data_IF_968700569577
#
_entry.id   IF_968700569577
#
_cell.length_a   1.000
_cell.length_b   1.000
_cell.length_c   1.000
_cell.angle_alpha   90.00
_cell.angle_beta   90.00
_cell.angle_gamma   90.00
#
_symmetry.space_group_name_H-M   'P 1'
#
loop_
_entity.id
_entity.type
_entity.pdbx_description
1 polymer ?
#
# COMPACT_ATOMS: atom_id res chain seq x y z
N UNK A 1 -0.77 26.27 -12.48
CA UNK A 1 -1.62 26.35 -13.56
C UNK A 1 -2.74 25.23 -13.74
N UNK A 2 -3.88 25.05 -13.99
CA UNK A 2 -4.97 24.28 -14.14
C UNK A 2 -4.61 23.01 -15.44
N UNK A 3 -4.60 22.02 -15.18
CA UNK A 3 -3.79 21.22 -16.45
C UNK A 3 -5.46 20.83 -17.25
N UNK A 4 -5.62 20.60 -18.14
CA UNK A 4 -6.59 19.91 -18.96
C UNK A 4 -7.21 18.50 -18.54
N UNK A 5 -8.15 18.38 -18.23
CA UNK A 5 -8.98 17.12 -17.37
C UNK A 5 -10.44 16.88 -18.42
N UNK A 6 -9.76 15.80 -19.12
CA UNK A 6 -10.96 14.81 -20.27
C UNK A 6 -11.35 13.59 -19.26
N UNK A 7 -12.57 13.82 -19.15
CA UNK A 7 -13.97 12.55 -18.61
C UNK A 7 -13.75 11.93 -19.78
N UNK A 8 -13.58 10.41 -19.91
CA UNK A 8 -14.11 9.56 -20.68
C UNK A 8 -15.11 8.49 -20.19
N UNK A 9 -16.48 8.49 -20.82
CA UNK A 9 -16.83 7.46 -20.47
C UNK A 9 -17.97 6.53 -21.41
N UNK A 10 -17.09 6.67 -22.22
CA UNK A 10 -17.36 5.79 -23.77
C UNK A 10 -16.69 4.13 -23.36
N UNK A 11 -17.23 3.20 -23.23
CA UNK A 11 -16.69 1.84 -23.44
C UNK A 11 -15.16 1.79 -24.37
N UNK A 12 -15.57 1.55 -25.64
CA UNK A 12 -14.22 2.01 -26.65
C UNK A 12 -13.31 2.81 -26.82
N UNK A 13 -13.79 3.96 -26.15
CA UNK A 13 -12.58 5.01 -25.77
C UNK A 13 -11.98 4.48 -24.80
N UNK A 14 -12.45 4.16 -23.69
CA UNK A 14 -11.79 3.28 -22.46
C UNK A 14 -10.78 2.24 -22.69
N UNK A 15 -11.18 1.37 -23.59
CA UNK A 15 -10.65 0.45 -23.89
C UNK A 15 -9.77 0.65 -24.62
N UNK A 16 -9.92 2.28 -25.55
CA UNK A 16 -8.79 2.32 -26.44
C UNK A 16 -7.53 2.98 -25.43
N UNK A 17 -7.55 3.99 -24.44
CA UNK A 17 -6.97 4.42 -23.04
C UNK A 17 -6.29 3.64 -22.43
N UNK A 18 -6.79 2.37 -21.99
CA UNK A 18 -6.79 1.03 -21.20
C UNK A 18 -5.95 0.47 -21.70
N UNK A 19 -6.00 0.41 -23.06
CA UNK A 19 -5.35 -1.09 -23.64
C UNK A 19 -5.16 -0.77 -24.77
N UNK A 20 -5.51 -0.57 -26.05
CA UNK A 20 -5.27 -0.43 -27.63
C UNK A 20 -4.03 0.45 -27.60
N UNK A 21 -4.35 1.57 -26.89
CA UNK A 21 -3.37 2.66 -26.98
C UNK A 21 -2.48 2.66 -25.47
N UNK A 22 -2.19 1.41 -24.58
CA UNK A 22 -1.57 1.93 -23.56
C UNK A 22 -0.51 2.83 -23.43
N UNK A 23 0.95 2.32 -24.41
CA UNK A 23 2.08 2.85 -24.05
C UNK A 23 1.87 4.53 -24.38
N UNK A 24 0.33 5.20 -24.71
CA UNK A 24 0.31 6.84 -24.61
C UNK A 24 -0.19 6.61 -23.63
N UNK A 25 0.04 5.97 -22.39
CA UNK A 25 -1.45 6.68 -21.55
C UNK A 25 -0.50 5.52 -20.05
N UNK A 26 0.47 5.27 -20.17
CA UNK A 26 1.02 4.41 -19.01
C UNK A 26 0.85 5.12 -17.55
N UNK A 27 1.23 6.47 -17.63
CA UNK A 27 1.54 7.05 -16.46
C UNK A 27 0.51 7.86 -15.71
N UNK A 28 0.08 7.48 -14.52
CA UNK A 28 -0.82 7.95 -14.04
C UNK A 28 -0.69 9.54 -13.32
N UNK A 29 -1.79 9.96 -12.74
CA UNK A 29 -1.58 11.29 -12.25
C UNK A 29 -0.62 11.23 -10.73
N UNK A 30 0.48 11.57 -11.18
CA UNK A 30 1.59 11.76 -10.12
C UNK A 30 1.92 13.01 -9.29
N UNK A 31 1.82 12.85 -7.80
CA UNK A 31 2.35 14.32 -7.29
C UNK A 31 4.11 14.61 -7.37
N UNK A 32 4.50 15.99 -8.03
CA UNK A 32 5.58 15.93 -8.16
C UNK A 32 6.23 16.46 -6.70
N UNK A 33 6.42 15.85 -5.86
CA UNK A 33 7.10 15.83 -4.54
C UNK A 33 8.33 15.91 -4.59
N UNK A 34 9.16 16.88 -4.00
CA UNK A 34 10.73 17.00 -3.94
C UNK A 34 10.89 17.10 -2.75
N UNK A 35 10.18 16.83 -1.65
CA UNK A 35 10.86 17.13 0.07
C UNK A 35 11.42 15.82 0.25
N UNK A 36 12.55 15.78 0.69
CA UNK A 36 13.30 14.64 1.24
C UNK A 36 12.25 13.55 2.32
N UNK A 37 11.36 13.83 2.13
CA UNK A 37 10.71 13.38 3.42
C UNK A 37 9.64 12.17 2.55
N UNK A 38 9.30 12.66 1.16
CA UNK A 38 8.74 12.00 0.28
C UNK A 38 9.19 10.65 -0.44
N UNK A 39 10.09 10.75 -0.15
CA UNK A 39 11.33 9.30 -0.85
C UNK A 39 10.54 8.31 -1.19
N UNK A 40 9.54 7.57 0.03
CA UNK A 40 8.82 6.66 0.30
C UNK A 40 7.43 6.57 -0.65
N UNK A 41 7.36 7.58 -0.79
CA UNK A 41 5.81 7.76 -1.86
C UNK A 41 5.86 7.92 -3.05
N UNK A 42 7.36 8.60 -3.52
CA UNK A 42 7.84 8.68 -4.57
C UNK A 42 8.26 7.19 -5.42
N UNK A 43 8.77 6.39 -4.28
CA UNK A 43 9.13 5.00 -4.80
C UNK A 43 7.67 4.06 -4.46
N UNK A 44 6.33 4.02 -4.45
CA UNK A 44 5.08 3.44 -4.63
C UNK A 44 4.89 3.28 -5.85
N UNK A 45 4.04 2.42 -6.00
CA UNK A 45 3.81 1.72 -6.99
C UNK A 45 2.71 2.24 -7.77
N UNK A 46 1.99 3.14 -7.60
CA UNK A 46 1.14 4.14 -7.46
C UNK A 46 1.64 5.83 -8.18
N UNK A 47 2.84 6.60 -7.76
CA UNK A 47 3.60 7.31 -8.12
C UNK A 47 4.58 6.64 -9.44
N UNK A 48 5.38 5.92 -9.09
CA UNK A 48 6.22 5.16 -10.41
C UNK A 48 5.83 5.76 -11.68
N UNK A 49 6.53 6.01 -12.51
CA UNK A 49 6.07 6.17 -13.78
C UNK A 49 7.27 5.29 -14.93
N UNK A 50 6.66 5.19 -16.31
CA UNK A 50 7.59 4.88 -17.08
C UNK A 50 7.95 3.42 -17.04
N UNK A 51 9.41 3.51 -17.07
CA UNK A 51 10.13 2.11 -16.94
C UNK A 51 10.92 1.44 -15.36
N UNK A 52 10.32 2.91 -14.86
CA UNK A 52 10.25 2.39 -13.39
C UNK A 52 9.12 1.78 -12.89
N UNK A 53 7.89 2.21 -13.08
CA UNK A 53 7.14 1.55 -12.46
C UNK A 53 7.03 0.65 -13.05
N UNK A 54 7.21 0.20 -14.46
CA UNK A 54 7.50 -1.40 -15.01
C UNK A 54 8.35 -2.58 -14.28
N UNK A 55 8.86 -1.77 -13.95
CA UNK A 55 10.05 -2.98 -12.98
C UNK A 55 9.46 -2.95 -11.94
N UNK A 56 8.96 -1.98 -10.95
CA UNK A 56 8.41 -2.25 -9.60
C UNK A 56 6.70 -3.51 -10.04
N UNK A 57 6.01 -3.37 -11.32
CA UNK A 57 5.36 -4.13 -11.18
C UNK A 57 5.98 -5.56 -11.50
N UNK A 58 6.74 -5.85 -12.47
CA UNK A 58 7.71 -6.56 -12.86
C UNK A 58 7.77 -7.88 -12.06
N UNK A 59 8.13 -7.40 -10.82
CA UNK A 59 8.73 -7.59 -9.41
C UNK A 59 7.64 -8.18 -8.73
N UNK A 60 6.34 -6.95 -8.60
CA UNK A 60 5.14 -7.28 -7.82
C UNK A 60 3.94 -8.77 -8.27
N UNK A 61 3.84 -8.53 -9.78
CA UNK A 61 2.91 -9.31 -10.39
C UNK A 61 3.12 -10.93 -9.52
N UNK A 62 4.45 -11.39 -9.79
CA UNK A 62 4.02 -12.88 -9.55
C UNK A 62 3.94 -13.18 -8.01
N UNK A 63 3.59 -12.28 -7.47
CA UNK A 63 3.09 -12.36 -5.92
C UNK A 63 1.83 -12.86 -5.73
N UNK A 64 1.01 -12.09 -7.01
CA UNK A 64 -0.36 -12.30 -7.18
C UNK A 64 -0.73 -13.73 -7.91
N UNK A 65 0.32 -14.54 -8.46
CA UNK A 65 -0.36 -15.28 -9.56
C UNK A 65 -1.24 -16.46 -8.17
N UNK A 66 -1.99 -17.25 -9.20
CA UNK A 66 -2.98 -18.21 -8.30
C UNK A 66 -2.46 -19.03 -7.48
N UNK A 67 -1.32 -19.48 -7.35
CA UNK A 67 -0.12 -20.48 -6.42
C UNK A 67 -0.09 -19.91 -5.30
N UNK A 68 0.70 -18.69 -5.56
CA UNK A 68 1.25 -17.62 -4.45
C UNK A 68 0.01 -17.36 -4.04
N UNK A 69 -1.07 -17.18 -4.50
CA UNK A 69 -2.46 -16.47 -3.61
C UNK A 69 -2.94 -17.64 -2.86
N UNK A 70 -2.88 -19.11 -3.04
CA UNK A 70 -3.68 -20.15 -2.38
C UNK A 70 -2.48 -20.68 -1.68
N UNK A 71 -0.91 -20.24 -1.61
CA UNK A 71 -0.41 -20.48 -0.18
C UNK A 71 -0.63 -19.55 0.81
N UNK A 72 -1.12 -18.48 0.79
CA UNK A 72 -1.33 -17.58 1.47
C UNK A 72 -2.71 -17.38 2.06
N UNK A 73 -3.30 -18.37 1.74
CA UNK A 73 -4.82 -18.26 1.80
C UNK A 73 -4.84 -18.83 3.45
N UNK A 74 -3.94 -19.81 3.90
CA UNK A 74 -4.43 -19.89 5.29
C UNK A 74 -4.63 -19.40 6.18
N UNK A 75 -3.61 -18.03 5.82
CA UNK A 75 -3.70 -16.26 6.68
C UNK A 75 -5.04 -16.28 6.78
N UNK A 76 -5.36 -15.79 5.49
CA UNK A 76 -6.76 -15.27 4.94
C UNK A 76 -7.53 -15.68 5.96
N UNK A 77 -7.87 -17.38 5.82
CA UNK A 77 -8.62 -18.28 6.69
C UNK A 77 -9.00 -17.96 7.88
N UNK A 78 -7.65 -17.64 8.77
CA UNK A 78 -7.09 -17.83 9.95
C UNK A 78 -7.93 -16.44 10.59
N UNK A 79 -7.72 -15.24 9.61
CA UNK A 79 -8.35 -13.93 10.38
C UNK A 79 -10.09 -13.90 10.02
N UNK A 80 -10.46 -15.08 9.20
CA UNK A 80 -11.76 -14.94 9.40
C UNK A 80 -12.70 -15.42 10.13
N UNK A 81 -11.95 -16.62 10.50
CA UNK A 81 -12.18 -17.69 12.00
C UNK A 81 -12.51 -16.22 13.47
N UNK A 82 -11.50 -15.29 13.48
CA UNK A 82 -11.41 -14.44 14.34
C UNK A 82 -12.75 -13.73 14.09
N UNK A 83 -12.73 -13.04 13.07
CA UNK A 83 -13.88 -12.23 12.81
C UNK A 83 -14.93 -12.75 13.14
N UNK A 84 -15.07 -14.17 12.83
CA UNK A 84 -16.53 -14.65 13.58
C UNK A 84 -16.70 -14.56 14.68
N UNK A 85 -15.87 -15.08 15.20
CA UNK A 85 -15.69 -15.20 16.52
C UNK A 85 -15.95 -13.58 17.29
N UNK A 86 -14.96 -12.37 17.06
CA UNK A 86 -15.30 -11.00 16.99
C UNK A 86 -17.25 -10.50 16.84
N UNK A 87 -17.34 -11.28 15.88
CA UNK A 87 -18.82 -10.99 15.45
C UNK A 87 -20.00 -11.40 16.56
N UNK A 88 -19.59 -12.66 16.79
CA UNK A 88 -20.29 -13.81 17.94
C UNK A 88 -20.26 -12.58 19.15
N UNK A 89 -19.00 -12.50 19.54
CA UNK A 89 -18.55 -11.87 21.12
C UNK A 89 -19.67 -10.13 21.25
N UNK A 90 -19.26 -9.52 20.19
CA UNK A 90 -20.65 -8.33 19.94
C UNK A 90 -21.60 -8.68 19.93
N UNK A 91 -22.53 -9.77 19.31
CA UNK A 91 -23.84 -10.01 19.65
C UNK A 91 -24.14 -10.54 20.90
N UNK A 92 -23.83 -10.30 21.57
CA UNK A 92 -23.77 -11.29 22.90
C UNK A 92 -24.24 -9.99 24.26
N UNK A 93 -23.34 -8.26 23.08
CA UNK A 93 -23.80 -7.17 23.94
C UNK A 93 -24.60 -6.31 23.24
N UNK A 94 -25.06 -6.26 21.85
CA UNK A 94 -25.27 -5.43 21.42
C UNK A 94 -26.23 -5.94 19.94
N UNK A 95 -26.99 -5.51 19.84
CA UNK A 95 -27.98 -5.97 18.81
C UNK A 95 -27.81 -5.76 17.92
N UNK A 96 -27.17 -4.82 17.28
CA UNK A 96 -26.61 -4.12 15.74
C UNK A 96 -25.14 -4.02 16.10
N UNK A 97 -24.74 -4.97 14.68
CA UNK A 97 -22.87 -4.25 14.55
C UNK A 97 -22.72 -3.21 13.06
N UNK A 98 -21.91 -2.10 13.26
CA UNK A 98 -21.25 -1.80 12.16
C UNK A 98 -20.56 -2.57 11.27
N UNK A 99 -21.13 -3.56 9.86
CA UNK A 99 -20.36 -4.05 9.40
C UNK A 99 -19.18 -3.83 8.81
N UNK A 100 -19.25 -2.12 8.41
CA UNK A 100 -18.23 -1.29 7.35
C UNK A 100 -16.69 -1.36 8.68
N UNK A 101 -17.32 -1.20 9.98
CA UNK A 101 -16.07 -1.57 11.12
C UNK A 101 -14.92 -2.97 11.32
N UNK A 102 -15.89 -4.01 11.22
CA UNK A 102 -16.25 -5.45 11.02
C UNK A 102 -14.90 -5.85 10.43
N UNK A 103 -15.33 -5.38 8.81
CA UNK A 103 -14.49 -5.43 7.77
C UNK A 103 -13.35 -4.97 7.39
N UNK A 104 -13.66 -3.81 7.97
CA UNK A 104 -12.32 -2.72 7.78
C UNK A 104 -11.18 -3.39 8.96
N UNK A 105 -11.64 -4.02 10.00
CA UNK A 105 -10.53 -4.92 10.83
C UNK A 105 -9.88 -6.12 10.55
N UNK A 106 -11.15 -6.65 9.78
CA UNK A 106 -10.39 -8.08 9.49
C UNK A 106 -9.44 -7.80 7.90
N UNK A 107 -9.99 -6.74 6.45
CA UNK A 107 -9.25 -6.30 5.72
C UNK A 107 -7.41 -5.74 6.49
N UNK A 108 -7.66 -5.28 7.58
CA UNK A 108 -6.13 -4.90 8.34
C UNK A 108 -5.48 -5.98 8.50
N UNK A 109 -6.25 -6.91 9.46
CA UNK A 109 -5.70 -8.33 10.03
C UNK A 109 -4.81 -9.21 8.79
N UNK A 110 -5.45 -9.25 7.89
CA UNK A 110 -5.26 -10.35 6.81
C UNK A 110 -4.31 -8.97 5.50
N UNK A 111 -3.99 -7.66 5.70
CA UNK A 111 -3.01 -7.36 5.25
C UNK A 111 -1.71 -7.36 6.23
N UNK A 112 -2.35 -7.05 7.70
CA UNK A 112 -0.84 -6.98 8.18
C UNK A 112 -0.40 -8.19 8.49
N UNK A 113 -1.00 -9.29 8.35
CA UNK A 113 -0.68 -10.77 8.27
C UNK A 113 0.46 -11.04 7.31
N UNK A 114 -0.46 -10.87 5.74
CA UNK A 114 -0.14 -11.39 4.68
C UNK A 114 1.10 -10.00 4.38
N UNK A 115 0.79 -9.13 4.32
CA UNK A 115 2.18 -7.76 3.64
C UNK A 115 3.32 -7.67 4.57
N UNK A 116 2.95 -7.74 5.97
CA UNK A 116 3.34 -7.08 6.97
C UNK A 116 4.23 -8.32 8.03
N UNK A 117 4.00 -9.62 7.66
CA UNK A 117 4.33 -10.48 8.50
C UNK A 117 3.83 -10.31 9.81
N UNK A 118 2.67 -9.56 10.19
CA UNK A 118 2.22 -9.10 11.35
C UNK A 118 1.29 -9.35 12.17
N UNK A 119 0.81 -10.04 13.03
CA UNK A 119 -0.66 -10.61 14.21
C UNK A 119 -0.77 -9.15 14.68
N UNK A 120 -1.86 -8.41 14.53
CA UNK A 120 -2.34 -7.17 15.01
C UNK A 120 -3.16 -7.58 16.62
N UNK A 121 -3.83 -8.82 16.44
CA UNK A 121 -4.47 -8.98 16.86
C UNK A 121 -6.15 -7.93 17.65
N UNK A 122 -6.30 -6.80 16.37
CA UNK A 122 -6.76 -5.96 16.41
C UNK A 122 -7.94 -6.57 16.40
N UNK A 123 -8.80 -7.20 15.92
CA UNK A 123 -10.15 -8.45 16.20
C UNK A 123 -10.38 -8.54 17.59
N UNK A 124 -9.25 -9.11 18.28
CA UNK A 124 -9.22 -9.54 19.73
C UNK A 124 -9.63 -8.70 20.59
N UNK A 125 -8.29 -7.55 20.84
CA UNK A 125 -8.48 -6.60 21.57
C UNK A 125 -8.42 -5.14 21.30
N UNK A 126 -9.63 -4.69 20.52
CA UNK A 126 -10.15 -3.53 20.11
C UNK A 126 -8.97 -2.45 19.10
N UNK A 127 -7.67 -2.65 20.33
CA UNK A 127 -7.32 -1.47 19.70
C UNK A 127 -5.11 -2.41 19.65
N UNK A 128 -4.78 -1.46 18.48
CA UNK A 128 -3.58 -2.01 18.23
C UNK A 128 -2.84 -0.84 17.84
N UNK A 129 -1.62 -0.89 18.37
CA UNK A 129 -1.03 0.63 18.01
C UNK A 129 -0.63 0.69 16.06
N UNK A 130 -0.96 -0.74 15.55
CA UNK A 130 -0.66 -0.74 14.00
C UNK A 130 -2.26 -0.37 13.43
N UNK A 131 -3.49 -0.66 14.36
CA UNK A 131 -4.47 -0.01 14.22
C UNK A 131 -4.48 1.27 13.90
N UNK A 132 -4.37 2.09 15.56
CA UNK A 132 -4.41 3.14 15.37
C UNK A 132 -3.59 4.66 14.33
N UNK A 133 -2.18 3.81 13.40
CA UNK A 133 -1.44 4.33 12.86
C UNK A 133 -2.87 4.44 11.19
N UNK A 134 -3.29 3.24 11.35
CA UNK A 134 -3.80 3.40 10.03
C UNK A 134 -5.26 3.95 9.97
N UNK A 135 -5.94 3.62 11.21
CA UNK A 135 -6.94 4.54 11.53
C UNK A 135 -6.18 6.00 11.13
N UNK A 136 -5.04 6.77 11.79
CA UNK A 136 -4.85 7.74 11.20
C UNK A 136 -4.49 8.10 9.91
N UNK A 137 -3.80 7.47 9.17
CA UNK A 137 -3.62 7.69 8.02
C UNK A 137 -5.08 7.63 7.24
N UNK A 138 -6.03 7.46 7.65
CA UNK A 138 -7.41 7.65 6.79
C UNK A 138 -7.91 8.51 7.71
N UNK A 139 -7.70 9.13 8.66
CA UNK A 139 -8.35 10.20 9.33
C UNK A 139 -8.62 11.02 8.21
N UNK A 140 -9.36 11.62 8.00
CA UNK A 140 -10.14 12.94 7.07
C UNK A 140 -9.30 14.29 8.48
N UNK A 141 -8.64 14.83 7.59
CA UNK A 141 -8.32 16.23 8.33
C UNK A 141 -8.19 17.54 7.33
N UNK A 142 -8.88 18.61 7.33
CA UNK A 142 -9.34 19.18 6.82
C UNK A 142 -7.76 20.68 6.18
N UNK A 143 -6.81 19.88 7.46
CA UNK A 143 -5.68 20.69 7.13
C UNK A 143 -4.72 19.65 6.15
N UNK A 144 -5.11 18.86 6.07
CA UNK A 144 -4.32 17.03 4.92
C UNK A 144 -5.10 17.64 3.81
N UNK A 145 -6.02 18.04 3.67
CA UNK A 145 -6.91 18.21 2.34
C UNK A 145 -6.66 19.35 1.86
N UNK A 146 -6.51 20.56 2.40
CA UNK A 146 -5.92 21.74 1.81
C UNK A 146 -4.48 21.40 1.41
N UNK A 147 -3.37 21.12 1.93
CA UNK A 147 -2.36 20.46 1.52
C UNK A 147 -2.18 19.84 0.60
N UNK A 148 -2.92 18.72 0.29
CA UNK A 148 -2.99 18.46 -0.97
C UNK A 148 -3.52 19.14 -2.15
N UNK A 149 -4.39 19.58 -1.76
CA UNK A 149 -4.97 20.53 -2.84
C UNK A 149 -3.58 21.82 -3.61
N UNK A 150 -3.05 22.33 -2.30
CA UNK A 150 -1.61 22.83 -2.88
C UNK A 150 -0.76 22.08 -3.19
N UNK A 151 0.06 20.96 -2.68
CA UNK A 151 0.75 20.15 -3.73
C UNK A 151 0.22 19.73 -4.87
N UNK A 152 -1.20 19.47 -5.63
CA UNK A 152 -1.59 19.10 -6.62
C UNK A 152 -1.97 20.33 -7.76
N UNK A 153 -2.13 21.67 -7.63
CA UNK A 153 -2.37 22.72 -8.30
C UNK A 153 -0.97 23.95 -7.95
N UNK A 154 -0.51 23.91 -7.29
CA UNK A 154 0.79 25.18 -6.74
C UNK A 154 2.10 24.01 -6.80
N UNK A 155 2.21 22.91 -7.41
CA UNK A 155 3.60 22.23 -7.51
C UNK A 155 5.21 22.78 -7.07
N UNK A 156 5.10 24.43 -7.96
CA UNK A 156 5.88 25.18 -7.59
C UNK A 156 6.34 25.86 -6.43
N UNK A 157 5.22 26.12 -5.71
CA UNK A 157 5.47 27.08 -4.45
C UNK A 157 5.21 25.75 -3.64
N UNK A 158 4.50 24.77 -3.57
CA UNK A 158 5.08 23.77 -2.48
C UNK A 158 6.30 23.06 -2.65
N UNK A 159 7.00 23.27 -3.98
CA UNK A 159 8.52 22.56 -3.46
C UNK A 159 9.15 23.93 -3.18
N UNK A 160 9.21 25.07 -3.05
CA UNK A 160 9.75 26.32 -2.68
C UNK A 160 9.39 26.24 -1.40
N UNK A 161 8.28 25.58 -0.54
CA UNK A 161 8.28 25.41 0.30
C UNK A 161 8.01 24.60 1.27
N UNK A 162 8.83 23.31 0.20
CA UNK A 162 9.59 21.71 0.59
C UNK A 162 8.07 21.00 1.50
N UNK A 163 7.23 21.70 0.88
CA UNK A 163 5.91 20.60 1.48
C UNK A 163 5.92 19.18 1.45
N UNK A 164 5.80 18.40 2.21
CA UNK A 164 5.54 17.24 2.10
C UNK A 164 4.46 16.36 1.88
N UNK A 165 3.98 15.39 1.10
CA UNK A 165 2.79 14.22 1.30
C UNK A 165 2.84 13.77 1.93
N UNK A 166 4.02 13.01 2.59
CA UNK A 166 4.29 11.91 3.53
C UNK A 166 3.62 12.34 4.83
N UNK A 167 2.77 12.05 5.80
CA UNK A 167 2.32 11.81 6.95
C UNK A 167 2.99 11.31 7.77
N UNK A 168 3.39 11.33 9.30
CA UNK A 168 4.43 10.80 9.75
C UNK A 168 3.88 9.70 10.04
N UNK A 169 2.71 8.90 10.28
CA UNK A 169 1.64 7.38 9.95
C UNK A 169 3.21 7.03 9.59
N UNK A 170 3.52 7.48 8.28
CA UNK A 170 4.22 6.03 6.66
C UNK A 170 5.57 5.74 7.13
N UNK A 171 6.73 7.02 8.56
CA UNK A 171 7.61 6.18 9.18
C UNK A 171 7.25 5.31 10.13
N UNK A 172 6.60 5.11 10.68
CA UNK A 172 5.93 3.54 11.90
C UNK A 172 5.95 2.40 10.69
N UNK A 173 5.32 2.59 9.34
CA UNK A 173 5.15 1.25 8.78
C UNK A 173 6.21 1.17 8.14
N UNK A 174 7.00 2.65 7.63
CA UNK A 174 8.54 2.09 7.04
C UNK A 174 9.35 0.88 8.18
N UNK A 175 9.70 1.37 9.46
CA UNK A 175 10.30 1.15 10.39
C UNK A 175 9.92 -0.24 10.66
N UNK A 176 8.54 -0.92 10.70
CA UNK A 176 7.81 -2.22 10.91
C UNK A 176 8.39 -2.52 9.54
N UNK A 177 8.38 -2.01 9.00
CA UNK A 177 9.01 -3.59 7.32
C UNK A 177 10.18 -3.35 7.13
N UNK A 178 10.82 -2.83 7.89
CA UNK A 178 12.32 -2.48 7.51
C UNK A 178 13.10 -3.62 8.87
N UNK A 179 12.10 -3.66 9.26
CA UNK A 179 12.84 -4.66 10.94
C UNK A 179 12.10 -5.77 10.37
N UNK A 180 10.95 -6.22 9.91
CA UNK A 180 10.31 -7.53 9.62
C UNK A 180 11.70 -7.66 8.49
N UNK A 181 12.19 -7.14 7.42
CA UNK A 181 13.29 -7.42 6.34
C UNK A 181 14.39 -8.01 7.30
N UNK A 182 14.75 -7.51 8.24
CA UNK A 182 15.96 -7.38 8.76
C UNK A 182 15.78 -8.65 9.64
N UNK A 183 14.23 -8.76 10.16
CA UNK A 183 14.74 -10.78 10.62
C UNK A 183 14.41 -11.52 9.67
N UNK A 184 13.47 -11.39 8.57
CA UNK A 184 13.82 -12.33 7.15
C UNK A 184 15.40 -12.83 6.93
N UNK A 185 16.17 -11.68 7.05
CA UNK A 185 17.20 -11.82 6.21
C UNK A 185 18.31 -12.79 7.13
N UNK A 186 17.95 -13.12 8.31
CA UNK A 186 18.53 -13.25 9.46
C UNK A 186 18.02 -15.17 9.88
N UNK A 187 16.92 -15.29 8.48
CA UNK A 187 16.86 -16.67 8.40
C UNK A 187 15.29 -17.08 8.81
N UNK A 188 14.21 -16.04 9.05
CA UNK A 188 12.93 -16.42 9.26
C UNK A 188 11.97 -16.49 7.95
N UNK A 189 11.54 -17.51 7.76
CA UNK A 189 10.29 -17.63 6.56
C UNK A 189 9.21 -18.00 7.19
N UNK A 190 7.81 -17.25 6.38
CA UNK A 190 6.40 -17.31 6.92
C UNK A 190 5.69 -17.65 5.75
N UNK A 191 6.03 -17.36 4.41
CA UNK A 191 5.38 -17.79 3.09
C UNK A 191 4.03 -16.51 3.14
N UNK A 192 5.11 -15.29 3.51
CA UNK A 192 3.75 -14.32 3.18
C UNK A 192 4.56 -13.19 2.09
N UNK A 193 4.08 -12.75 1.84
CA UNK A 193 4.56 -11.22 1.01
C UNK A 193 5.68 -11.07 1.08
N UNK A 194 6.09 -10.24 1.82
CA UNK A 194 7.37 -10.12 2.18
C UNK A 194 8.18 -10.82 1.60
N UNK A 195 8.42 -12.22 2.20
CA UNK A 195 9.05 -13.65 1.47
C UNK A 195 8.88 -13.91 -0.15
N UNK A 196 8.03 -13.68 -0.20
CA UNK A 196 7.65 -13.66 -1.83
C UNK A 196 8.02 -12.59 -2.56
N UNK A 197 8.48 -11.08 -2.26
CA UNK A 197 9.06 -9.69 -3.05
C UNK A 197 10.61 -10.30 -2.78
N UNK A 198 11.08 -10.59 -1.58
CA UNK A 198 12.28 -11.34 -1.76
C UNK A 198 12.83 -11.89 -2.49
N UNK A 199 12.09 -12.97 -2.46
CA UNK A 199 12.31 -14.54 -3.51
C UNK A 199 12.60 -13.67 -4.71
N UNK A 200 11.50 -12.60 -5.23
CA UNK A 200 11.20 -12.19 -6.40
C UNK A 200 12.48 -11.26 -7.13
N UNK A 201 13.53 -10.80 -6.11
CA UNK A 201 14.36 -9.80 -6.02
C UNK A 201 15.62 -10.42 -5.95
N UNK A 202 15.77 -11.83 -5.67
CA UNK A 202 17.28 -12.72 -6.58
C UNK A 202 17.17 -13.33 -8.00
N UNK A 203 15.65 -13.53 -8.35
CA UNK A 203 16.06 -13.63 -10.03
C UNK A 203 16.05 -12.81 -11.22
N UNK A 204 15.76 -11.31 -9.93
CA UNK A 204 15.83 -10.80 -11.67
C UNK A 204 16.98 -9.75 -11.64
N UNK A 205 18.22 -9.87 -11.15
CA UNK A 205 19.66 -9.79 -11.13
C UNK A 205 20.54 -9.28 -12.01
N UNK A 206 20.11 -8.58 -12.64
CA UNK A 206 20.92 -8.02 -14.38
C UNK A 206 21.43 -6.58 -14.10
N UNK A 207 22.40 -5.97 -14.67
CA UNK A 207 23.57 -5.42 -14.26
C UNK A 207 23.28 -3.61 -14.18
N UNK A 208 21.89 -3.29 -14.45
CA UNK A 208 21.70 -2.10 -14.18
C UNK A 208 20.33 -1.39 -13.15
N UNK A 209 20.70 -2.04 -12.08
CA UNK A 209 19.67 -1.50 -11.19
C UNK A 209 20.68 -0.71 -9.89
N UNK A 210 20.84 0.45 -9.97
CA UNK A 210 20.80 0.88 -8.22
C UNK A 210 18.95 0.86 -7.64
N UNK A 211 18.97 -0.39 -7.09
CA UNK A 211 18.08 -0.71 -6.39
C UNK A 211 17.61 0.39 -5.51
N UNK A 212 16.60 1.55 -5.15
CA UNK A 212 16.60 2.20 -4.83
C UNK A 212 16.29 1.69 -2.97
N UNK A 213 17.01 2.46 -1.94
CA UNK A 213 17.00 1.56 -0.73
C UNK A 213 15.65 1.47 -0.03
N UNK A 214 14.87 2.36 -0.64
CA UNK A 214 13.51 2.38 -0.05
C UNK A 214 12.86 1.52 -0.69
N UNK A 215 13.16 0.60 -2.42
CA UNK A 215 12.28 0.01 -3.09
C UNK A 215 11.16 -0.92 -2.40
N UNK A 216 11.24 -1.92 -1.83
CA UNK A 216 10.62 -3.10 -0.61
C UNK A 216 9.57 -2.40 0.08
N UNK A 217 10.67 -1.01 1.15
CA UNK A 217 9.63 -1.29 1.84
C UNK A 217 8.63 -0.59 1.41
N UNK A 218 8.52 0.84 0.07
CA UNK A 218 7.56 1.48 -0.35
C UNK A 218 6.47 0.78 -1.07
N UNK A 219 7.10 -0.69 -1.24
CA UNK A 219 5.83 -1.78 -2.22
C UNK A 219 5.21 -2.33 -1.01
N UNK A 220 5.29 -2.64 0.14
CA UNK A 220 5.02 -3.26 1.14
C UNK A 220 3.88 -1.83 1.74
N UNK A 221 5.12 -0.97 2.18
CA UNK A 221 3.87 0.11 2.67
C UNK A 221 2.23 0.44 1.77
N UNK A 222 2.57 0.42 0.15
CA UNK A 222 1.43 0.65 -0.83
C UNK A 222 0.21 -0.06 -0.36
N UNK A 223 0.58 -1.69 -0.14
CA UNK A 223 -0.70 -2.30 0.39
C UNK A 223 -1.29 -1.89 1.41
N UNK A 224 -0.92 -0.67 2.17
CA UNK A 224 -1.77 0.18 3.01
C UNK A 224 -2.84 0.76 2.49
N UNK A 225 -2.39 1.48 1.48
CA UNK A 225 -3.58 2.37 0.33
C UNK A 225 -4.14 1.86 -0.91
N UNK A 226 -4.02 0.74 -1.00
CA UNK A 226 -5.08 -0.09 -2.02
C UNK A 226 -6.36 -0.89 -1.13
#
# INVERSE_FOLDING_TARGET
>A
MLKPKLMIADPELVKAVLIKDFDHFVDRRIFNLTSDRDEIINEMLTQATGTHWKGIRSVLSPSFTSGRMKGMYPLVEQKADALLDYIHKKLKTKTSIKLKKCFGLYTLEVISSCAFGMDTNSLRDGHSTFNTQVENIFKTSTIRMIKMIFLLHFPKLSNVLKMSFTQPEVFFFRDVVTETIKQREAGGKRGDFLDLMMESRDHQSGPTSKTSKYRNVSIAVSFIFF
#
